data_IF_138464058274
#
_entry.id   IF_138464058274
#
_cell.length_a   1.000
_cell.length_b   1.000
_cell.length_c   1.000
_cell.angle_alpha   90.00
_cell.angle_beta   90.00
_cell.angle_gamma   90.00
#
_symmetry.space_group_name_H-M   'P 1'
#
loop_
_entity.id
_entity.type
_entity.pdbx_description
1 polymer ?
#
# COMPACT_ATOMS: atom_id res chain seq x y z
N UNK A 1 19.25 6.79 8.31
CA UNK A 1 18.17 6.92 7.15
C UNK A 1 18.71 7.71 5.91
N UNK A 2 19.46 8.71 6.04
CA UNK A 2 20.46 9.62 5.00
C UNK A 2 21.44 8.62 4.64
N UNK A 3 22.44 8.20 5.70
CA UNK A 3 23.61 7.56 5.13
C UNK A 3 23.36 6.56 4.03
N UNK A 4 21.99 5.32 3.97
CA UNK A 4 21.28 4.36 3.06
C UNK A 4 21.26 5.41 1.88
N UNK A 5 20.25 6.49 1.84
CA UNK A 5 20.04 7.21 0.92
C UNK A 5 21.03 7.67 0.04
N UNK A 6 22.24 8.17 0.26
CA UNK A 6 23.19 8.95 -0.07
C UNK A 6 24.05 7.46 -0.84
N UNK A 7 24.21 6.74 -0.06
CA UNK A 7 25.22 5.09 -0.57
C UNK A 7 24.28 4.69 -1.67
N UNK A 8 22.63 4.70 -1.97
CA UNK A 8 22.15 4.36 -2.98
C UNK A 8 21.91 4.77 -4.16
N UNK A 9 22.37 6.54 -3.90
CA UNK A 9 22.17 7.78 -5.32
C UNK A 9 24.08 7.66 -5.36
N UNK A 10 25.13 7.31 -4.65
CA UNK A 10 26.18 6.77 -4.94
C UNK A 10 26.05 5.36 -6.25
N UNK A 11 25.19 4.74 -5.79
CA UNK A 11 24.98 3.56 -6.51
C UNK A 11 24.78 3.94 -7.99
N UNK A 12 23.44 4.59 -7.95
CA UNK A 12 23.00 5.11 -9.16
C UNK A 12 23.90 5.92 -10.09
N UNK A 13 24.60 6.45 -9.60
CA UNK A 13 25.45 7.26 -10.31
C UNK A 13 26.95 6.27 -11.04
N UNK A 14 27.12 5.22 -10.06
CA UNK A 14 28.19 4.12 -10.70
C UNK A 14 27.34 3.85 -11.71
N UNK A 15 26.33 3.04 -12.02
CA UNK A 15 25.83 2.52 -12.78
C UNK A 15 25.11 3.38 -13.89
N UNK A 16 25.11 4.49 -13.84
CA UNK A 16 25.11 5.73 -14.96
C UNK A 16 26.17 5.66 -16.12
N UNK A 17 27.37 5.92 -14.82
CA UNK A 17 29.11 5.88 -15.50
C UNK A 17 29.17 4.70 -16.04
N UNK A 18 28.85 3.90 -15.79
CA UNK A 18 29.02 2.35 -16.39
C UNK A 18 27.72 1.96 -17.74
N UNK A 19 26.94 2.91 -18.18
CA UNK A 19 26.07 2.43 -19.48
C UNK A 19 25.02 2.06 -18.91
N UNK A 20 24.34 1.61 -17.72
CA UNK A 20 23.86 0.90 -17.47
C UNK A 20 22.48 1.74 -17.23
N UNK A 21 22.51 2.54 -18.09
CA UNK A 21 21.12 3.65 -17.94
C UNK A 21 19.66 3.16 -17.42
N UNK A 22 18.97 1.73 -17.73
CA UNK A 22 18.36 1.13 -17.76
C UNK A 22 17.76 1.14 -16.34
N UNK A 23 19.05 0.05 -15.69
CA UNK A 23 19.24 -0.50 -13.94
C UNK A 23 18.84 0.87 -13.15
N UNK A 24 20.02 2.06 -13.65
CA UNK A 24 19.88 3.55 -12.77
C UNK A 24 18.95 3.97 -12.59
N UNK A 25 17.94 4.08 -13.75
CA UNK A 25 16.61 4.87 -13.77
C UNK A 25 15.71 3.53 -12.90
N UNK A 26 15.58 2.63 -12.94
CA UNK A 26 14.87 1.64 -12.26
C UNK A 26 15.23 1.71 -10.63
N UNK A 27 16.45 1.73 -10.41
CA UNK A 27 17.02 1.46 -8.82
C UNK A 27 16.55 3.06 -8.35
N UNK A 28 16.76 4.43 -8.90
CA UNK A 28 16.68 5.65 -8.45
C UNK A 28 15.37 5.83 -8.27
N UNK A 29 14.19 5.43 -9.00
CA UNK A 29 12.57 4.79 -8.91
C UNK A 29 12.19 4.39 -7.76
N UNK A 30 12.76 2.88 -7.38
CA UNK A 30 12.58 2.57 -5.89
C UNK A 30 13.59 3.23 -4.95
N UNK A 31 14.36 3.47 -4.91
CA UNK A 31 14.93 4.80 -4.10
C UNK A 31 13.72 5.99 -3.46
N UNK A 32 13.44 6.29 -4.22
CA UNK A 32 12.17 7.70 -4.08
C UNK A 32 11.15 6.87 -3.62
N UNK A 33 10.69 6.11 -4.29
CA UNK A 33 9.25 5.21 -3.66
C UNK A 33 9.81 4.38 -2.12
N UNK A 34 10.54 4.14 -1.90
CA UNK A 34 11.07 3.22 -0.36
C UNK A 34 11.17 4.60 0.65
N UNK A 35 12.28 5.79 0.08
CA UNK A 35 12.26 6.63 1.48
C UNK A 35 10.94 7.57 1.40
N UNK A 36 10.02 7.87 0.73
CA UNK A 36 9.27 8.22 0.17
C UNK A 36 7.96 7.31 1.36
N UNK A 37 7.47 6.30 1.27
CA UNK A 37 7.10 5.48 2.13
C UNK A 37 7.37 5.40 3.37
N UNK A 38 9.05 5.31 4.00
CA UNK A 38 9.58 4.79 5.30
C UNK A 38 9.21 6.91 5.99
N UNK A 39 9.22 7.79 5.08
CA UNK A 39 9.20 9.17 5.29
C UNK A 39 7.84 9.50 5.95
N UNK A 40 6.55 8.94 4.90
CA UNK A 40 5.37 9.08 5.57
C UNK A 40 4.65 8.54 6.34
N UNK A 41 5.58 6.95 6.69
CA UNK A 41 5.36 6.12 7.87
C UNK A 41 6.05 6.93 9.14
N UNK A 42 6.84 7.54 8.70
CA UNK A 42 7.14 8.10 10.32
C UNK A 42 6.92 9.30 10.75
N UNK A 43 6.34 9.89 9.59
CA UNK A 43 5.41 11.35 10.03
C UNK A 43 4.23 11.08 10.47
N UNK A 44 3.80 10.11 9.61
CA UNK A 44 1.88 9.60 10.30
C UNK A 44 1.81 8.72 11.22
N UNK A 45 2.42 7.52 11.12
CA UNK A 45 2.50 6.42 11.87
C UNK A 45 1.61 5.33 11.13
N UNK A 46 1.02 5.28 10.05
CA UNK A 46 0.11 4.93 8.76
C UNK A 46 0.98 3.70 8.22
N UNK A 47 0.94 2.08 8.74
CA UNK A 47 1.39 1.21 8.07
C UNK A 47 0.93 1.17 6.91
N UNK A 48 1.32 2.05 5.73
CA UNK A 48 0.77 2.02 4.46
C UNK A 48 1.61 0.43 3.87
N UNK A 49 0.48 -0.64 3.77
CA UNK A 49 1.35 -2.31 3.34
C UNK A 49 1.10 -1.27 1.77
N UNK A 50 2.61 -2.07 1.48
CA UNK A 50 3.18 -1.42 -0.30
C UNK A 50 1.69 -1.25 -1.17
N UNK A 51 1.53 -0.55 -1.43
CA UNK A 51 -0.26 -0.32 -1.70
C UNK A 51 -0.11 -0.71 -3.37
N UNK A 52 0.62 -0.77 -3.53
CA UNK A 52 0.78 -2.24 -5.40
C UNK A 52 0.29 -3.33 -4.48
N UNK A 53 0.86 -4.26 -3.48
CA UNK A 53 0.43 -5.85 -2.84
C UNK A 53 -0.50 -6.10 -3.03
N UNK A 54 -1.47 -5.17 -1.91
CA UNK A 54 -3.11 -5.29 -1.71
C UNK A 54 -3.85 -5.18 -3.07
N UNK A 55 -3.66 -3.97 -4.43
CA UNK A 55 -4.22 -4.11 -5.38
C UNK A 55 -3.85 -4.60 -6.36
N UNK A 56 -2.77 -5.61 -6.56
CA UNK A 56 -2.67 -5.85 -7.49
C UNK A 56 -3.15 -7.10 -7.19
N UNK A 57 -2.91 -7.60 -5.98
CA UNK A 57 -3.36 -9.45 -5.50
C UNK A 57 -5.16 -9.00 -5.73
N UNK A 58 -5.76 -7.96 -5.49
CA UNK A 58 -7.17 -7.61 -6.20
C UNK A 58 -7.01 -7.76 -7.42
N UNK A 59 -7.04 -6.91 -8.21
CA UNK A 59 -6.60 -7.17 -9.31
C UNK A 59 -6.48 -8.22 -10.18
N UNK A 60 -5.36 -8.99 -9.85
CA UNK A 60 -5.18 -10.38 -10.14
C UNK A 60 -6.28 -11.57 -9.72
N UNK A 61 -6.80 -11.43 -8.69
CA UNK A 61 -8.41 -12.42 -8.43
C UNK A 61 -9.38 -11.83 -9.02
N UNK A 62 -9.57 -10.73 -9.03
CA UNK A 62 -10.62 -10.24 -10.22
C UNK A 62 -10.36 -10.60 -11.51
N UNK A 63 -9.27 -10.83 -12.24
CA UNK A 63 -9.06 -11.02 -13.59
C UNK A 63 -8.91 -12.44 -13.46
N UNK A 64 -8.57 -13.76 -12.12
CA UNK A 64 -8.99 -14.43 -12.35
C UNK A 64 -10.25 -15.50 -12.80
N UNK A 65 -10.67 -14.72 -11.32
CA UNK A 65 -12.53 -14.92 -11.49
C UNK A 65 -13.33 -14.53 -12.82
N UNK A 66 -13.23 -13.58 -13.12
CA UNK A 66 -13.45 -13.05 -14.84
C UNK A 66 -13.17 -13.96 -15.58
N UNK A 67 -12.03 -14.46 -16.00
CA UNK A 67 -11.24 -15.38 -16.99
C UNK A 67 -12.47 -16.53 -16.45
N UNK A 68 -12.97 -17.53 -15.93
CA UNK A 68 -13.46 -18.71 -16.10
C UNK A 68 -15.10 -18.27 -16.22
N UNK A 69 -15.49 -16.62 -16.10
CA UNK A 69 -16.95 -16.58 -16.04
C UNK A 69 -17.19 -15.50 -17.24
N UNK A 70 -16.54 -15.39 -17.83
CA UNK A 70 -16.48 -13.87 -18.75
C UNK A 70 -16.14 -14.39 -20.58
N UNK A 71 -15.71 -15.85 -20.68
CA UNK A 71 -15.46 -16.38 -21.66
C UNK A 71 -16.70 -16.27 -23.01
N UNK A 72 -16.62 -15.35 -23.81
CA UNK A 72 -17.88 -14.94 -24.94
C UNK A 72 -18.54 -13.84 -24.38
N UNK A 73 -18.48 -12.96 -23.18
CA UNK A 73 -19.33 -11.85 -22.75
C UNK A 73 -18.87 -10.71 -23.45
N UNK A 74 -19.32 -9.64 -23.62
CA UNK A 74 -18.93 -8.40 -23.96
C UNK A 74 -18.51 -7.24 -23.09
N UNK A 75 -17.60 -6.41 -23.69
CA UNK A 75 -16.77 -5.54 -22.69
C UNK A 75 -17.69 -5.10 -21.30
N UNK A 76 -18.96 -4.83 -22.04
CA UNK A 76 -19.52 -3.75 -21.20
C UNK A 76 -20.25 -4.98 -19.79
N UNK A 77 -20.49 -5.94 -20.39
CA UNK A 77 -21.07 -7.24 -19.26
C UNK A 77 -19.82 -7.36 -18.14
N UNK A 78 -18.84 -7.65 -18.66
CA UNK A 78 -17.74 -8.08 -17.98
C UNK A 78 -17.61 -6.81 -16.83
N UNK A 79 -17.17 -5.25 -17.37
CA UNK A 79 -17.14 -4.08 -16.47
C UNK A 79 -18.64 -3.82 -15.60
N UNK A 80 -19.36 -4.36 -15.96
CA UNK A 80 -20.66 -4.39 -14.89
C UNK A 80 -20.84 -5.49 -13.78
N UNK A 81 -19.71 -6.92 -13.95
CA UNK A 81 -19.70 -7.91 -13.07
C UNK A 81 -18.43 -7.51 -12.05
N UNK A 82 -17.50 -6.84 -13.00
CA UNK A 82 -16.30 -6.46 -12.26
C UNK A 82 -16.30 -5.88 -11.42
N UNK A 83 -17.37 -4.58 -11.43
CA UNK A 83 -18.17 -3.67 -10.72
C UNK A 83 -18.71 -4.24 -9.49
N UNK A 84 -19.47 -4.91 -9.46
CA UNK A 84 -20.23 -5.64 -8.32
C UNK A 84 -19.50 -6.85 -7.37
N UNK A 85 -18.52 -7.33 -8.14
CA UNK A 85 -17.31 -8.04 -7.47
C UNK A 85 -16.13 -7.24 -6.85
N UNK A 86 -16.07 -5.71 -7.40
CA UNK A 86 -15.26 -4.82 -6.25
C UNK A 86 -15.78 -4.49 -5.47
N UNK A 87 -17.38 -3.66 -5.89
CA UNK A 87 -18.64 -3.24 -4.63
C UNK A 87 -18.41 -4.30 -3.61
N UNK A 88 -18.49 -5.51 -3.94
CA UNK A 88 -18.37 -7.14 -3.03
C UNK A 88 -16.77 -6.49 -1.85
N UNK A 89 -15.75 -6.78 -2.39
CA UNK A 89 -14.39 -6.61 -1.77
C UNK A 89 -14.21 -5.25 -1.35
N UNK A 90 -14.49 -4.53 -1.55
CA UNK A 90 -14.47 -2.69 -1.22
C UNK A 90 -15.41 -2.19 -0.18
N UNK A 91 -16.58 -3.43 0.53
CA UNK A 91 -17.16 -2.81 1.58
C UNK A 91 -16.57 -2.20 2.73
N UNK A 92 -16.92 -1.17 2.51
CA UNK A 92 -15.98 0.05 3.56
C UNK A 92 -16.11 -0.41 5.43
N UNK A 93 -17.57 -0.93 5.33
CA UNK A 93 -17.90 -1.44 6.61
C UNK A 93 -17.15 -2.55 7.19
N UNK A 94 -17.05 -3.94 6.07
CA UNK A 94 -16.78 -4.68 6.84
C UNK A 94 -15.22 -4.61 6.99
N UNK A 95 -14.72 -3.67 6.01
CA UNK A 95 -12.87 -3.87 6.03
C UNK A 95 -12.43 -2.92 7.19
N UNK A 96 -13.48 -1.68 7.81
CA UNK A 96 -13.48 -0.63 9.04
C UNK A 96 -13.46 -2.04 10.16
N UNK A 97 -14.56 -2.85 10.44
CA UNK A 97 -14.10 -4.58 11.32
C UNK A 97 -13.61 -5.16 10.90
N UNK A 98 -12.85 -5.54 9.96
CA UNK A 98 -11.89 -6.54 9.91
C UNK A 98 -10.25 -5.76 10.17
N UNK A 99 -10.06 -4.26 9.95
CA UNK A 99 -9.11 -4.01 10.51
C UNK A 99 -9.12 -3.34 12.05
N UNK A 100 -10.09 -2.76 12.58
CA UNK A 100 -10.27 -2.60 13.85
C UNK A 100 -10.24 -4.35 14.71
N UNK A 101 -10.61 -5.64 14.18
CA UNK A 101 -10.31 -6.93 14.84
C UNK A 101 -8.82 -7.06 14.58
N UNK A 102 -8.16 -6.71 13.44
CA UNK A 102 -7.01 -7.55 13.53
C UNK A 102 -5.82 -6.00 14.24
N UNK A 103 -6.13 -5.04 14.26
CA UNK A 103 -5.36 -3.68 15.12
C UNK A 103 -6.22 -4.12 17.01
N UNK A 104 -6.75 -4.97 17.13
CA UNK A 104 -7.34 -4.91 18.46
C UNK A 104 -7.46 -3.92 19.56
N UNK A 105 -7.92 -2.90 18.42
CA UNK A 105 -8.50 -1.40 19.32
C UNK A 105 -9.63 -2.05 20.05
N UNK A 106 -9.44 -2.65 21.58
CA UNK A 106 -9.74 -2.41 22.56
C UNK A 106 -10.14 -1.47 23.51
N UNK A 107 -10.88 -0.17 23.09
CA UNK A 107 -10.54 0.89 23.84
C UNK A 107 -9.66 2.06 23.73
N UNK A 108 -9.63 2.57 25.08
CA UNK A 108 -8.64 3.95 24.66
C UNK A 108 -7.61 3.57 24.13
N UNK A 109 -6.56 3.78 23.56
CA UNK A 109 -5.45 3.50 23.30
C UNK A 109 -4.43 4.89 23.63
N UNK A 110 -3.22 3.96 25.02
CA UNK A 110 -2.82 5.27 25.71
C UNK A 110 -1.34 5.03 24.81
N UNK A 111 -0.91 6.01 23.95
CA UNK A 111 0.28 5.35 23.69
C UNK A 111 1.54 6.38 24.62
N UNK A 112 2.26 5.67 25.00
CA UNK A 112 3.44 6.02 25.90
C UNK A 112 4.77 6.79 24.39
N UNK A 113 5.46 7.61 24.61
CA UNK A 113 6.84 7.71 23.70
C UNK A 113 8.02 8.71 25.12
N UNK A 114 8.35 7.90 25.93
CA UNK A 114 9.49 8.46 26.48
C UNK A 114 8.46 8.83 28.22
N UNK A 115 8.53 10.26 28.57
CA UNK A 115 7.61 10.41 29.70
C UNK A 115 6.70 11.09 29.43
N UNK A 116 6.02 10.79 27.93
CA UNK A 116 5.01 11.76 27.70
C UNK A 116 3.49 10.66 27.13
N UNK A 117 2.41 11.01 28.33
CA UNK A 117 1.29 10.14 27.85
C UNK A 117 0.36 10.34 27.32
N UNK A 118 -0.24 10.09 26.34
CA UNK A 118 -1.20 10.75 25.54
C UNK A 118 -2.34 9.53 25.43
N UNK A 119 -3.35 10.03 25.82
CA UNK A 119 -5.01 9.28 25.62
C UNK A 119 -5.67 10.10 24.71
N UNK A 120 -6.33 9.12 24.10
CA UNK A 120 -7.65 9.82 23.28
C UNK A 120 -8.39 9.07 23.11
N UNK A 121 -9.97 9.34 23.17
CA UNK A 121 -11.10 8.97 23.38
C UNK A 121 -11.87 8.60 21.72
N UNK A 122 -12.00 7.98 21.47
CA UNK A 122 -12.07 7.76 20.15
C UNK A 122 -13.48 8.60 19.73
N UNK A 123 -14.04 9.59 19.10
CA UNK A 123 -15.09 10.18 18.45
C UNK A 123 -15.48 9.09 17.59
N UNK A 124 -17.12 8.73 18.61
CA UNK A 124 -17.69 8.28 17.62
C UNK A 124 -18.62 9.48 17.04
N UNK A 125 -19.10 9.26 15.64
CA UNK A 125 -20.48 9.68 15.10
C UNK A 125 -19.98 8.80 13.40
#
# INVERSE_FOLDING_TARGET
>A
MENTEQAMLKFVSYLEGKGYSTAATYIDNARRSVFAYVRRWLKWGLISHKASTMVERVMRELARRLKNIAYGWSDKGAKKVAGIILKRFTNAKEWEKEWMQRMNVIGNVMVSVGNYKCSSQNFAH
#
